data_IF_776778089159
#
_entry.id   IF_776778089159
#
_cell.length_a   1.000
_cell.length_b   1.000
_cell.length_c   1.000
_cell.angle_alpha   90.00
_cell.angle_beta   90.00
_cell.angle_gamma   90.00
#
_symmetry.space_group_name_H-M   'P 1'
#
loop_
_entity.id
_entity.type
_entity.pdbx_description
1 polymer ?
#
# COMPACT_ATOMS: atom_id res chain seq x y z
N UNK A 1 -16.93 -21.89 14.27
CA UNK A 1 -16.33 -21.56 13.44
C UNK A 1 -15.96 -20.21 13.64
N UNK A 2 -16.19 -19.27 14.91
CA UNK A 2 -15.54 -18.14 14.74
C UNK A 2 -13.88 -17.77 15.18
N UNK A 3 -13.98 -18.49 16.34
CA UNK A 3 -12.80 -18.95 17.21
C UNK A 3 -11.68 -18.79 16.51
N UNK A 4 -11.36 -19.96 15.28
CA UNK A 4 -10.40 -20.31 14.25
C UNK A 4 -10.45 -18.91 13.87
N UNK A 5 -11.51 -18.44 13.26
CA UNK A 5 -10.87 -17.05 12.50
C UNK A 5 -10.60 -15.47 12.91
N UNK A 6 -10.95 -15.59 14.46
CA UNK A 6 -9.49 -14.23 14.74
C UNK A 6 -8.66 -14.57 15.39
N UNK A 7 -8.16 -15.87 15.82
CA UNK A 7 -6.93 -16.25 15.78
C UNK A 7 -5.90 -15.98 14.78
N UNK A 8 -6.39 -16.84 13.29
CA UNK A 8 -5.76 -16.31 12.11
C UNK A 8 -5.38 -14.90 11.92
N UNK A 9 -6.39 -13.80 12.35
CA UNK A 9 -6.80 -12.38 11.74
C UNK A 9 -5.19 -11.75 13.23
N UNK A 10 -5.37 -12.01 14.58
CA UNK A 10 -4.82 -11.88 15.55
C UNK A 10 -3.03 -12.03 14.81
N UNK A 11 -2.97 -13.75 14.39
CA UNK A 11 -1.30 -13.91 13.79
C UNK A 11 -1.13 -12.83 12.25
N UNK A 12 -2.37 -12.58 11.60
CA UNK A 12 -1.80 -11.96 10.54
C UNK A 12 -1.83 -10.46 10.72
N UNK A 13 -2.53 -10.25 11.66
CA UNK A 13 -2.19 -8.38 12.58
C UNK A 13 -0.94 -8.42 12.95
N UNK A 14 -0.30 -9.53 13.76
CA UNK A 14 0.91 -9.58 14.28
C UNK A 14 2.30 -9.53 13.44
N UNK A 15 1.76 -10.21 12.32
CA UNK A 15 2.91 -10.34 11.16
C UNK A 15 3.24 -9.45 10.60
N UNK A 16 1.47 -8.32 10.21
CA UNK A 16 2.04 -6.79 9.43
C UNK A 16 2.47 -5.81 10.63
N UNK A 17 2.40 -6.10 12.08
CA UNK A 17 2.77 -5.31 13.13
C UNK A 17 3.72 -5.42 13.46
N UNK A 18 4.53 -6.18 13.16
CA UNK A 18 5.87 -6.90 13.64
C UNK A 18 6.74 -5.45 14.09
N UNK A 19 7.50 -5.45 15.09
CA UNK A 19 8.53 -4.38 15.53
C UNK A 19 9.47 -3.88 14.42
N UNK A 20 9.93 -5.09 14.12
CA UNK A 20 10.89 -5.24 13.16
C UNK A 20 10.79 -4.49 11.67
N UNK A 21 9.66 -4.85 11.08
CA UNK A 21 9.34 -4.38 10.02
C UNK A 21 8.32 -3.09 10.43
N UNK A 22 7.70 -2.89 11.64
CA UNK A 22 7.59 -1.01 11.81
C UNK A 22 8.48 0.04 11.71
N UNK A 23 9.93 -0.84 12.40
CA UNK A 23 11.33 -0.06 12.62
C UNK A 23 11.52 0.22 11.01
N UNK A 24 11.35 -0.52 10.21
CA UNK A 24 12.16 -0.32 8.90
C UNK A 24 11.05 0.35 7.52
N UNK A 25 9.45 0.13 8.18
CA UNK A 25 8.73 0.89 7.03
C UNK A 25 8.79 2.02 7.66
N UNK A 26 8.55 2.21 9.10
CA UNK A 26 8.45 4.22 9.59
C UNK A 26 7.06 4.61 8.90
N UNK A 27 5.94 4.16 8.91
CA UNK A 27 4.88 5.03 8.00
C UNK A 27 5.16 6.27 7.78
N UNK A 28 4.54 7.36 8.85
CA UNK A 28 4.82 8.73 8.86
C UNK A 28 5.75 8.78 8.28
N UNK A 29 7.08 8.94 8.52
CA UNK A 29 8.09 9.10 7.73
C UNK A 29 8.65 8.96 6.00
N UNK A 30 8.08 7.41 5.72
CA UNK A 30 7.92 7.05 4.54
C UNK A 30 6.83 7.90 3.67
N UNK A 31 5.75 7.87 4.35
CA UNK A 31 4.62 8.90 3.85
C UNK A 31 5.25 10.56 3.56
N UNK A 32 5.71 10.90 4.22
CA UNK A 32 6.72 12.05 3.99
C UNK A 32 7.61 11.48 2.62
N UNK A 33 8.55 11.08 2.77
CA UNK A 33 9.47 10.50 1.76
C UNK A 33 8.91 10.67 0.14
N UNK A 34 7.70 9.71 0.57
CA UNK A 34 6.80 9.81 -0.98
C UNK A 34 5.92 11.07 -1.22
N UNK A 35 6.26 11.98 -0.30
CA UNK A 35 5.75 13.34 -1.10
C UNK A 35 4.16 13.74 -0.43
N UNK A 36 3.49 13.11 0.77
CA UNK A 36 1.80 12.91 0.94
C UNK A 36 2.34 14.33 1.75
N UNK A 37 1.04 14.85 1.10
CA UNK A 37 0.93 16.57 1.63
C UNK A 37 -0.74 16.51 2.21
N UNK A 38 -0.89 17.78 3.17
CA UNK A 38 -2.22 17.75 3.56
C UNK A 38 -3.68 17.95 2.75
N UNK A 39 -3.24 18.34 1.88
CA UNK A 39 -4.35 18.18 0.76
C UNK A 39 -4.32 16.71 -0.62
N UNK A 40 -3.93 16.29 -0.32
CA UNK A 40 -3.73 14.93 -0.92
C UNK A 40 -5.17 13.96 -0.70
N UNK A 41 -5.55 13.09 -1.46
CA UNK A 41 -6.02 12.28 -1.53
C UNK A 41 -5.00 11.36 -1.52
N UNK A 42 -5.11 9.86 -0.72
CA UNK A 42 -4.48 9.06 -0.85
C UNK A 42 -5.25 7.60 -0.91
N UNK A 43 -4.84 6.83 -1.59
CA UNK A 43 -5.13 4.61 -1.60
C UNK A 43 -4.51 4.36 -1.55
N UNK A 44 -4.60 3.67 -0.35
CA UNK A 44 -3.29 2.85 0.70
C UNK A 44 -4.35 0.99 -0.41
N UNK A 45 -3.92 0.35 -1.21
CA UNK A 45 -4.01 -0.73 -2.21
C UNK A 45 -3.43 -2.01 -1.35
N UNK A 46 -4.08 -2.46 -0.47
CA UNK A 46 -4.07 -4.04 -0.14
C UNK A 46 -3.31 -3.42 1.16
N UNK A 47 -4.39 -2.64 1.64
CA UNK A 47 -3.79 -1.71 3.22
C UNK A 47 -3.93 -2.79 4.61
N UNK A 48 -3.57 -3.77 4.55
CA UNK A 48 -3.91 -4.95 5.50
C UNK A 48 -4.44 -4.50 6.88
N UNK A 49 -3.40 -4.42 7.90
CA UNK A 49 -4.06 -3.79 9.29
C UNK A 49 -3.87 -2.08 9.25
N UNK A 50 -3.72 -0.91 8.12
CA UNK A 50 -3.80 0.23 7.85
C UNK A 50 -2.96 0.87 8.69
N UNK A 51 -1.46 -0.18 8.43
CA UNK A 51 -0.54 0.74 9.23
C UNK A 51 0.00 1.71 8.44
N UNK A 52 -0.07 1.90 6.74
CA UNK A 52 -0.29 2.96 6.34
C UNK A 52 -1.77 4.12 6.02
N UNK A 53 -2.51 3.55 5.86
CA UNK A 53 -3.90 4.66 6.08
C UNK A 53 -3.92 5.08 7.44
N UNK A 54 -3.88 4.66 8.47
CA UNK A 54 -4.34 5.39 9.32
C UNK A 54 -2.60 6.55 9.97
N UNK A 55 -1.76 6.58 9.54
CA UNK A 55 -0.94 7.84 9.80
C UNK A 55 -1.32 8.78 8.79
N UNK A 56 -1.48 8.33 7.62
CA UNK A 56 -1.48 8.83 5.98
C UNK A 56 -3.24 9.56 6.58
N UNK A 57 -4.01 9.20 7.01
CA UNK A 57 -5.25 10.01 7.41
C UNK A 57 -4.94 11.00 8.79
N UNK A 58 -4.03 11.00 9.21
CA UNK A 58 -3.23 12.02 10.49
C UNK A 58 -2.23 13.54 10.22
N UNK A 59 -2.12 12.56 8.15
CA UNK A 59 -0.72 14.00 7.90
C UNK A 59 -2.18 14.52 6.78
N UNK A 60 -3.21 13.89 5.77
CA UNK A 60 -3.88 14.65 4.97
C UNK A 60 -5.07 14.44 5.85
N UNK A 61 -5.92 15.74 5.36
CA UNK A 61 -7.11 16.52 6.12
C UNK A 61 -8.08 16.12 4.61
N UNK A 62 -7.72 15.47 3.24
CA UNK A 62 -8.71 14.58 2.09
C UNK A 62 -9.24 13.58 2.79
N UNK A 63 -9.32 12.35 2.40
CA UNK A 63 -9.50 10.96 2.27
C UNK A 63 -8.76 10.03 2.09
N UNK A 64 -8.66 9.40 2.73
CA UNK A 64 -8.10 8.25 2.57
C UNK A 64 -8.04 7.10 1.97
N UNK A 65 -8.30 6.57 1.39
CA UNK A 65 -9.29 4.97 0.42
C UNK A 65 -8.47 4.22 1.17
N UNK A 66 -8.59 2.91 2.10
CA UNK A 66 -7.98 1.89 2.83
C UNK A 66 -8.98 0.67 1.46
N UNK A 67 -8.06 -0.18 0.66
CA UNK A 67 -8.53 -1.05 0.20
C UNK A 67 -7.86 -2.14 0.37
N UNK A 68 -8.54 -3.43 0.65
CA UNK A 68 -8.54 -4.77 0.36
C UNK A 68 -9.29 -5.69 0.37
N UNK A 69 -8.96 -7.07 -0.21
CA UNK A 69 -9.73 -7.72 -0.25
C UNK A 69 -10.36 -8.46 0.71
N UNK A 70 -9.60 -8.23 1.89
CA UNK A 70 -10.24 -8.72 3.46
C UNK A 70 -11.09 -8.26 4.36
N UNK A 71 -12.58 -8.51 4.63
CA UNK A 71 -13.02 -7.52 5.06
C UNK A 71 -13.03 -7.57 6.71
N UNK A 72 -12.57 -8.44 7.51
CA UNK A 72 -11.75 -8.31 8.68
C UNK A 72 -10.90 -7.58 8.51
N UNK A 73 -9.38 -7.43 7.93
CA UNK A 73 -8.93 -6.37 7.94
C UNK A 73 -9.61 -4.82 7.37
N UNK A 74 -10.03 -4.79 6.57
CA UNK A 74 -11.06 -3.69 6.37
C UNK A 74 -11.87 -3.24 7.96
N UNK A 75 -12.69 -4.16 8.51
CA UNK A 75 -13.23 -3.69 10.24
C UNK A 75 -12.00 -3.58 11.04
N UNK A 76 -11.07 -3.76 10.81
CA UNK A 76 -9.92 -3.64 11.91
C UNK A 76 -9.45 -2.14 11.76
N UNK A 77 -9.59 -1.39 10.10
CA UNK A 77 -8.65 -0.45 10.19
C UNK A 77 -9.94 0.71 10.65
N UNK A 78 -11.36 0.06 10.29
CA UNK A 78 -12.38 1.10 10.97
C UNK A 78 -12.31 1.07 12.82
N UNK A 79 -12.23 0.20 13.17
CA UNK A 79 -12.29 -0.23 14.64
C UNK A 79 -10.98 1.06 15.06
N UNK A 80 -9.70 0.67 14.80
CA UNK A 80 -8.49 1.93 14.83
C UNK A 80 -9.04 3.16 14.69
N UNK A 81 -9.40 3.64 13.18
CA UNK A 81 -10.04 4.94 13.20
C UNK A 81 -10.67 5.79 14.44
N UNK A 82 -11.75 5.03 14.37
CA UNK A 82 -12.78 5.24 15.12
C UNK A 82 -12.22 5.35 16.63
N UNK A 83 -11.18 4.76 17.34
CA UNK A 83 -10.89 4.64 18.20
C UNK A 83 -9.61 5.92 18.69
N UNK A 84 -9.12 6.50 17.55
CA UNK A 84 -7.97 7.11 17.36
C UNK A 84 -9.00 8.61 16.64
N UNK A 85 -10.22 8.44 16.92
CA UNK A 85 -10.83 9.89 16.62
C UNK A 85 -10.82 10.74 14.69
N UNK A 86 -10.22 9.27 13.92
CA UNK A 86 -9.82 9.67 12.77
C UNK A 86 -11.20 9.62 11.75
N UNK A 87 -11.78 10.38 10.78
CA UNK A 87 -13.31 10.58 10.30
C UNK A 87 -12.68 10.04 8.86
N UNK A 88 -11.58 10.54 8.42
CA UNK A 88 -11.57 10.87 6.96
C UNK A 88 -10.76 9.31 6.07
N UNK A 89 -10.94 8.03 6.78
CA UNK A 89 -10.62 6.94 6.09
C UNK A 89 -12.00 6.08 5.45
N UNK A 90 -11.50 5.77 4.18
CA UNK A 90 -12.75 5.00 3.33
C UNK A 90 -11.96 3.49 3.11
N UNK A 91 -13.05 2.87 3.84
CA UNK A 91 -12.44 1.25 3.48
C UNK A 91 -13.59 0.91 2.53
N UNK A 92 -12.64 0.06 1.54
CA UNK A 92 -13.47 -0.28 0.25
C UNK A 92 -12.65 -1.67 0.00
N UNK A 93 -13.84 -2.74 0.06
CA UNK A 93 -13.22 -4.07 -0.86
C UNK A 93 -13.49 -4.21 -1.84
N UNK A 94 -12.15 -4.31 -2.17
CA UNK A 94 -11.60 -5.11 -3.75
C UNK A 94 -12.16 -6.43 -3.89
N UNK A 95 -12.61 -6.67 -5.12
CA UNK A 95 -13.83 -7.30 -5.29
C UNK A 95 -13.02 -7.63 -7.11
N UNK A 96 -12.54 -8.91 -7.56
CA UNK A 96 -11.81 -8.92 -8.73
C UNK A 96 -11.21 -8.35 -9.87
N UNK A 97 -10.14 -7.36 -8.93
CA UNK A 97 -9.04 -6.41 -9.18
C UNK A 97 -9.90 -4.79 -9.47
N UNK A 98 -11.16 -4.92 -9.58
CA UNK A 98 -11.72 -3.83 -9.44
C UNK A 98 -11.93 -2.66 -8.00
N UNK A 99 -11.48 -1.49 -7.99
CA UNK A 99 -10.88 -1.02 -7.25
C UNK A 99 -12.48 0.04 -6.34
N UNK A 100 -13.58 0.08 -7.51
CA UNK A 100 -14.47 0.48 -7.02
C UNK A 100 -14.78 1.96 -6.70
N UNK A 101 -13.97 2.78 -7.01
CA UNK A 101 -13.14 4.24 -6.73
C UNK A 101 -13.31 5.07 -8.39
N UNK A 102 -14.06 6.11 -8.06
CA UNK A 102 -13.78 6.86 -9.24
C UNK A 102 -12.76 7.65 -9.87
N UNK A 103 -12.39 7.40 -11.67
CA UNK A 103 -11.49 8.22 -12.18
C UNK A 103 -10.84 8.97 -11.46
N UNK A 104 -9.45 9.00 -11.83
CA UNK A 104 -8.89 10.63 -11.54
C UNK A 104 -9.00 10.82 -9.83
N UNK A 105 -9.17 10.37 -9.03
CA UNK A 105 -10.07 10.86 -7.29
C UNK A 105 -8.36 11.09 -6.84
N UNK A 106 -7.26 10.18 -7.44
CA UNK A 106 -6.72 9.86 -6.04
C UNK A 106 -5.13 10.98 -6.77
N UNK A 107 -4.77 11.37 -5.40
CA UNK A 107 -2.86 11.99 -5.77
C UNK A 107 -1.75 10.63 -5.32
N UNK A 108 -1.91 9.77 -4.59
CA UNK A 108 -1.12 9.17 -4.25
C UNK A 108 -1.65 8.11 -4.26
N UNK A 109 -1.36 6.84 -5.14
CA UNK A 109 -1.66 5.08 -4.52
C UNK A 109 -0.49 4.91 -3.93
N UNK A 110 -0.32 4.16 -2.67
CA UNK A 110 0.58 3.07 -1.99
C UNK A 110 0.44 1.71 -2.17
N UNK A 111 1.38 0.99 -2.33
CA UNK A 111 1.18 -0.58 -2.27
C UNK A 111 2.92 -0.99 -1.84
N UNK A 112 2.08 -1.59 -0.66
CA UNK A 112 3.01 -2.15 0.50
C UNK A 112 2.89 -3.43 0.22
N UNK A 113 4.15 -4.23 -0.34
CA UNK A 113 3.96 -5.80 -0.37
C UNK A 113 3.01 -6.70 -0.70
N UNK A 114 2.20 -5.67 -2.19
CA UNK A 114 1.05 -6.18 -2.76
C UNK A 114 2.02 -6.85 -3.90
N UNK A 115 2.47 -6.28 -5.06
CA UNK A 115 2.45 -6.33 -5.99
C UNK A 115 3.00 -7.76 -6.08
N UNK A 116 3.97 -8.37 -5.20
CA UNK A 116 4.55 -9.51 -5.92
C UNK A 116 3.21 -10.42 -5.82
N UNK A 117 2.29 -10.30 -4.97
CA UNK A 117 1.26 -11.32 -5.41
C UNK A 117 -0.09 -11.86 -6.16
N UNK A 118 0.36 -10.33 -6.72
CA UNK A 118 -0.68 -9.77 -7.78
C UNK A 118 0.17 -11.06 -8.98
N UNK A 119 -0.94 -11.78 -9.85
CA UNK A 119 -0.42 -12.35 -11.12
C UNK A 119 -0.71 -11.50 -12.45
N UNK A 120 -1.48 -10.77 -12.26
CA UNK A 120 -1.73 -9.98 -13.34
C UNK A 120 -1.33 -8.28 -13.34
N UNK A 121 -0.35 -8.34 -12.88
CA UNK A 121 0.30 -6.89 -13.16
C UNK A 121 -0.16 -5.85 -13.98
N UNK A 122 0.16 -6.48 -15.31
CA UNK A 122 -0.84 -5.20 -15.97
C UNK A 122 -1.85 -4.89 -15.79
N UNK A 123 -2.98 -5.60 -15.54
CA UNK A 123 -4.21 -5.22 -15.41
C UNK A 123 -4.50 -4.72 -14.19
N UNK A 124 -3.64 -5.30 -12.96
CA UNK A 124 -4.17 -4.47 -11.80
C UNK A 124 -3.28 -3.33 -11.79
N UNK A 125 -1.81 -2.99 -12.26
CA UNK A 125 -1.82 -1.36 -12.42
C UNK A 125 -2.30 -0.84 -13.50
N UNK A 126 -2.97 -1.04 -14.40
CA UNK A 126 -3.98 -0.63 -15.55
C UNK A 126 -5.53 -0.10 -14.60
N UNK A 127 -6.16 -0.42 -13.50
CA UNK A 127 -6.73 -0.48 -12.60
C UNK A 127 -6.34 0.98 -11.56
N UNK A 128 -4.77 0.21 -10.93
CA UNK A 128 -4.41 1.71 -9.82
C UNK A 128 -4.33 3.19 -10.69
N UNK A 129 -4.11 2.96 -11.94
CA UNK A 129 -3.57 4.12 -12.96
C UNK A 129 -5.05 5.16 -13.77
N UNK A 130 -6.09 4.03 -13.23
CA UNK A 130 -7.29 4.69 -13.74
C UNK A 130 -7.63 5.87 -12.48
N UNK A 131 -7.50 5.36 -11.05
CA UNK A 131 -8.23 5.89 -9.90
C UNK A 131 -7.28 7.32 -10.21
N UNK A 132 -6.01 7.30 -10.23
CA UNK A 132 -4.78 8.62 -10.21
C UNK A 132 -5.43 10.13 -10.89
N UNK A 133 -5.05 10.71 -10.68
CA UNK A 133 -5.22 12.19 -10.87
C UNK A 133 -4.60 12.66 -11.94
N UNK A 134 -4.92 13.88 -12.80
CA UNK A 134 -3.57 13.81 -14.21
C UNK A 134 -1.88 13.76 -13.45
N UNK A 135 -1.44 14.61 -12.64
CA UNK A 135 -0.20 14.37 -12.13
C UNK A 135 -0.04 13.02 -10.55
N UNK A 136 -0.86 12.24 -10.63
CA UNK A 136 -0.90 11.23 -9.69
C UNK A 136 0.21 10.24 -9.44
N UNK A 137 0.78 9.83 -7.95
CA UNK A 137 2.10 8.98 -8.47
C UNK A 137 1.54 7.93 -7.34
N UNK A 138 2.64 6.72 -8.08
CA UNK A 138 2.28 5.21 -7.40
C UNK A 138 3.39 4.71 -6.45
N UNK A 139 3.57 4.82 -5.37
CA UNK A 139 4.31 4.76 -4.68
C UNK A 139 4.43 3.13 -4.10
N UNK A 140 5.40 2.24 -4.65
CA UNK A 140 5.60 0.58 -4.08
C UNK A 140 6.53 0.25 -3.59
N UNK A 141 6.54 0.02 -1.86
CA UNK A 141 7.29 -0.59 -1.22
C UNK A 141 7.18 -2.22 -1.78
N UNK A 142 8.48 -2.68 -1.45
CA UNK A 142 8.58 -4.15 -1.60
C UNK A 142 10.07 -4.59 -0.67
N UNK A 143 10.10 -5.88 -0.39
CA UNK A 143 10.90 -6.78 0.07
C UNK A 143 12.69 -7.02 -1.12
N UNK A 144 13.71 -6.47 -0.80
CA UNK A 144 15.29 -6.74 -1.61
C UNK A 144 14.94 -8.28 -2.43
N UNK A 145 15.15 -8.40 -3.19
CA UNK A 145 15.35 -9.23 -4.37
C UNK A 145 16.46 -10.09 -3.55
N UNK A 146 16.88 -10.47 -2.59
CA UNK A 146 18.03 -11.08 -1.34
C UNK A 146 17.53 -11.75 -0.62
N UNK A 147 18.66 -12.82 0.41
CA UNK A 147 18.08 -13.18 0.90
C UNK A 147 18.30 -12.56 2.41
N UNK A 148 17.05 -12.57 3.20
CA UNK A 148 16.45 -11.54 4.25
C UNK A 148 15.66 -12.33 5.27
N UNK A 149 15.93 -11.96 6.70
CA UNK A 149 15.80 -12.47 7.48
C UNK A 149 13.88 -12.13 7.69
N UNK A 150 13.04 -11.73 6.92
CA UNK A 150 11.88 -11.66 6.65
C UNK A 150 11.01 -11.62 5.17
N UNK A 151 10.06 -11.78 5.22
CA UNK A 151 9.56 -11.77 3.79
C UNK A 151 9.30 -12.92 2.50
N UNK A 152 8.42 -12.78 1.97
CA UNK A 152 8.53 -13.97 1.03
C UNK A 152 9.61 -14.79 0.51
N UNK A 153 9.25 -16.38 -0.10
CA UNK A 153 10.13 -16.42 -0.22
C UNK A 153 11.19 -15.81 -1.68
N UNK A 154 12.79 -16.08 -1.91
CA UNK A 154 13.04 -15.22 -2.78
C UNK A 154 12.60 -14.94 -4.27
N UNK A 155 12.05 -16.72 -4.92
CA UNK A 155 11.86 -16.73 -5.93
C UNK A 155 10.16 -15.47 -6.25
N UNK A 156 9.52 -15.35 -4.91
CA UNK A 156 8.25 -14.31 -5.06
C UNK A 156 8.40 -12.92 -5.11
N UNK A 157 10.04 -12.29 -4.52
CA UNK A 157 10.41 -11.15 -4.59
C UNK A 157 10.49 -10.16 -6.13
N UNK A 158 10.09 -9.34 -6.36
CA UNK A 158 10.01 -8.25 -7.33
C UNK A 158 11.15 -7.80 -6.92
N UNK A 159 12.27 -7.80 -7.83
CA UNK A 159 13.50 -6.47 -7.91
C UNK A 159 13.38 -5.61 -8.62
N UNK A 160 13.99 -4.23 -8.31
CA UNK A 160 13.87 -3.08 -8.54
C UNK A 160 13.45 -2.72 -10.36
N UNK A 161 14.38 -3.56 -10.68
CA UNK A 161 14.73 -3.71 -12.54
C UNK A 161 12.96 -4.31 -12.89
N UNK A 162 12.57 -5.35 -12.28
CA UNK A 162 11.55 -5.84 -12.87
C UNK A 162 10.77 -5.11 -12.69
N UNK A 163 10.71 -4.66 -11.53
CA UNK A 163 9.14 -3.82 -11.40
C UNK A 163 8.67 -2.31 -11.96
N UNK A 164 10.63 -1.68 -12.42
CA UNK A 164 10.44 -0.65 -13.20
C UNK A 164 9.72 -0.98 -14.74
N UNK A 165 10.39 -1.80 -14.94
CA UNK A 165 9.61 -2.60 -16.75
C UNK A 165 8.06 -2.62 -16.49
N UNK A 166 7.38 -3.57 -15.32
CA UNK A 166 6.08 -3.20 -15.02
C UNK A 166 5.54 -1.94 -15.21
N UNK A 167 5.85 -0.76 -14.87
CA UNK A 167 5.44 0.73 -14.72
C UNK A 167 5.45 1.73 -16.00
N UNK A 168 7.07 1.09 -17.12
CA UNK A 168 7.20 1.48 -18.00
C UNK A 168 6.02 1.10 -19.06
N UNK A 169 5.68 -0.01 -18.58
CA UNK A 169 4.46 -0.50 -19.71
C UNK A 169 3.28 0.25 -19.75
N UNK A 170 2.87 1.16 -18.56
CA UNK A 170 2.00 1.73 -18.46
C UNK A 170 1.99 3.72 -18.62
N UNK A 171 3.38 3.43 -18.63
CA UNK A 171 3.99 5.07 -19.23
C UNK A 171 3.95 5.56 -17.83
N UNK A 172 4.45 4.55 -16.58
CA UNK A 172 5.68 5.46 -15.22
C UNK A 172 6.83 5.36 -15.23
N UNK A 173 7.53 6.55 -15.12
CA UNK A 173 9.12 6.28 -14.84
C UNK A 173 9.40 6.53 -13.29
N UNK A 174 10.46 5.92 -13.06
CA UNK A 174 10.99 6.17 -11.51
C UNK A 174 10.98 7.53 -11.50
N UNK A 175 10.49 8.20 -10.17
CA UNK A 175 10.28 9.57 -9.93
C UNK A 175 11.22 9.61 -8.95
N UNK A 176 11.07 8.89 -7.67
CA UNK A 176 12.11 8.58 -6.63
C UNK A 176 12.46 6.97 -6.02
N UNK A 177 13.35 7.19 -5.51
CA UNK A 177 13.54 5.91 -4.82
C UNK A 177 14.77 6.10 -3.76
N UNK A 178 14.49 5.38 -2.46
CA UNK A 178 15.34 4.96 -0.97
C UNK A 178 14.99 3.45 -0.66
N UNK A 179 15.93 2.80 0.05
CA UNK A 179 15.57 2.19 0.84
C UNK A 179 15.21 2.47 2.61
N UNK A 180 14.45 1.31 2.76
CA UNK A 180 13.67 1.30 3.93
C UNK A 180 14.23 -0.18 4.75
N UNK A 181 15.44 0.15 5.80
CA UNK A 181 16.21 -0.62 7.09
C UNK A 181 16.65 -1.50 5.76
N UNK A 182 17.08 -2.92 6.23
CA UNK A 182 17.76 -3.93 5.33
C UNK A 182 16.63 -4.56 4.37
N UNK A 183 15.60 -4.45 4.71
CA UNK A 183 14.51 -5.42 3.82
C UNK A 183 14.13 -4.89 3.09
N UNK A 184 13.67 -3.46 2.96
CA UNK A 184 12.83 -3.37 1.63
C UNK A 184 13.02 -1.90 1.01
N UNK A 185 12.72 -1.54 0.14
CA UNK A 185 12.91 -0.66 -0.80
C UNK A 185 12.04 0.08 -1.50
N UNK A 186 11.56 1.16 -1.30
CA UNK A 186 10.90 2.27 -1.98
C UNK A 186 11.11 2.49 -3.57
N UNK A 187 9.99 2.84 -4.26
CA UNK A 187 9.97 3.10 -5.82
C UNK A 187 8.98 3.95 -6.08
N UNK A 188 8.73 4.96 -6.18
CA UNK A 188 8.32 5.91 -6.37
C UNK A 188 8.16 6.70 -8.11
N UNK A 189 6.57 6.21 -8.49
CA UNK A 189 6.64 6.54 -9.95
C UNK A 189 5.66 7.97 -10.20
N UNK A 190 5.74 8.62 -11.53
CA UNK A 190 5.12 9.92 -12.14
C UNK A 190 4.86 9.24 -13.55
N UNK A 191 4.21 9.78 -13.96
CA UNK A 191 3.33 9.74 -15.40
C UNK A 191 4.72 9.91 -16.35
N UNK A 192 5.09 9.46 -17.62
CA UNK A 192 6.44 9.75 -18.55
C UNK A 192 6.38 11.16 -18.97
#
# INVERSE_FOLDING_TARGET
>A
MNFLKGCQMKQLQMKLENPTRMEELKPEDTLRRIGLQENHVLSDIGAGSGIFAIPAAKTTSNTVYALDINEDMLSLINDKAKREGITNIETVRVENEHFNLDSHTVDIAILVTVLHEIENKSLFLSEVKKILNGDGKIAVIEFHKRITPMGPPFEHRLGKGDLIKCFEDIEFVPYREFDLGENFYCLVFAKA
#
